data_IF_604186142339
#
_entry.id   IF_604186142339
#
_cell.length_a   1.000
_cell.length_b   1.000
_cell.length_c   1.000
_cell.angle_alpha   90.00
_cell.angle_beta   90.00
_cell.angle_gamma   90.00
#
_symmetry.space_group_name_H-M   'P 1'
#
loop_
_entity.id
_entity.type
_entity.pdbx_description
1 polymer ?
#
# COMPACT_ATOMS: atom_id res chain seq x y z
N UNK A 1 -50.45 -14.87 16.24
CA UNK A 1 -49.71 -16.07 16.15
C UNK A 1 -48.49 -15.80 15.01
N UNK A 2 -47.66 -14.40 15.23
CA UNK A 2 -46.76 -14.16 13.43
C UNK A 2 -46.25 -15.13 13.28
N UNK A 3 -45.89 -15.10 11.89
CA UNK A 3 -44.97 -16.01 11.29
C UNK A 3 -43.45 -15.38 11.43
N UNK A 4 -42.89 -16.23 12.04
CA UNK A 4 -41.34 -15.36 12.29
C UNK A 4 -40.42 -16.04 10.90
N UNK A 5 -39.61 -14.93 10.23
CA UNK A 5 -39.21 -14.80 8.79
C UNK A 5 -38.34 -15.35 9.19
N UNK A 6 -37.76 -16.35 8.40
CA UNK A 6 -36.40 -16.75 8.07
C UNK A 6 -35.18 -15.68 7.53
N UNK A 7 -34.52 -15.29 8.35
CA UNK A 7 -33.46 -14.28 7.56
C UNK A 7 -32.90 -15.28 6.32
N UNK A 8 -33.56 -14.43 5.35
CA UNK A 8 -32.47 -14.74 4.17
C UNK A 8 -31.38 -14.55 4.83
N UNK A 9 -30.34 -15.06 4.52
CA UNK A 9 -28.78 -15.27 4.81
C UNK A 9 -28.61 -14.96 3.14
N UNK A 10 -28.80 -13.73 2.85
CA UNK A 10 -27.92 -13.25 1.56
C UNK A 10 -26.87 -13.55 1.78
N UNK A 11 -26.22 -14.66 1.01
CA UNK A 11 -24.79 -14.50 0.70
C UNK A 11 -23.98 -13.26 -0.33
N UNK A 12 -23.48 -13.31 0.36
CA UNK A 12 -23.24 -11.38 -0.68
C UNK A 12 -22.21 -12.12 -1.97
N UNK A 13 -23.59 -11.92 -2.93
CA UNK A 13 -22.73 -12.31 -4.14
C UNK A 13 -22.24 -11.67 -5.44
N UNK A 14 -21.55 -11.77 -5.50
CA UNK A 14 -20.32 -10.70 -6.34
C UNK A 14 -18.98 -11.26 -6.76
N UNK A 15 -18.50 -10.67 -7.17
CA UNK A 15 -17.00 -11.31 -8.14
C UNK A 15 -15.93 -11.04 -6.67
N UNK A 16 -15.57 -11.84 -6.13
CA UNK A 16 -14.48 -11.56 -4.90
C UNK A 16 -13.31 -11.72 -5.73
N UNK A 17 -12.23 -10.87 -5.77
CA UNK A 17 -10.81 -11.01 -5.77
C UNK A 17 -9.76 -11.29 -4.91
N UNK A 18 -9.31 -12.06 -4.95
CA UNK A 18 -8.29 -11.89 -3.85
C UNK A 18 -7.12 -10.95 -3.75
N UNK A 19 -6.36 -10.28 -2.62
CA UNK A 19 -6.06 -9.00 -2.58
C UNK A 19 -4.33 -9.43 -2.92
N UNK A 20 -3.88 -10.59 -2.27
CA UNK A 20 -2.56 -11.06 -2.68
C UNK A 20 -2.72 -11.33 -4.64
N UNK A 21 -3.38 -12.25 -5.06
CA UNK A 21 -3.53 -12.17 -6.30
C UNK A 21 -3.45 -11.26 -7.11
N UNK A 22 -4.48 -10.42 -6.65
CA UNK A 22 -4.42 -8.92 -7.47
C UNK A 22 -2.73 -7.80 -7.28
N UNK A 23 -2.63 -8.17 -5.96
CA UNK A 23 -0.39 -7.60 -5.67
C UNK A 23 0.24 -8.28 -6.65
N UNK A 24 0.04 -9.71 -6.83
CA UNK A 24 0.32 -10.33 -7.90
C UNK A 24 0.43 -9.98 -9.56
N UNK A 25 -0.62 -9.68 -9.48
CA UNK A 25 -1.09 -9.15 -11.15
C UNK A 25 -0.19 -8.02 -11.48
N UNK A 26 -0.55 -6.73 -10.13
CA UNK A 26 0.29 -5.61 -10.49
C UNK A 26 1.67 -5.96 -10.55
N UNK A 27 2.17 -6.64 -9.99
CA UNK A 27 3.88 -7.08 -9.92
C UNK A 27 3.93 -7.56 -10.78
N UNK A 28 3.25 -8.98 -11.79
CA UNK A 28 3.80 -8.87 -13.12
C UNK A 28 4.19 -8.30 -14.59
N UNK A 29 3.66 -6.98 -13.56
CA UNK A 29 3.86 -5.77 -14.58
C UNK A 29 4.75 -5.01 -14.55
N UNK A 30 5.53 -5.25 -13.98
CA UNK A 30 6.89 -4.39 -13.32
C UNK A 30 8.14 -5.36 -14.06
N UNK A 31 8.32 -5.47 -14.61
CA UNK A 31 9.44 -6.64 -14.97
C UNK A 31 11.26 -5.95 -14.66
N UNK A 32 11.03 -4.26 -14.19
CA UNK A 32 12.57 -4.09 -13.84
C UNK A 32 12.31 -3.28 -12.75
N UNK A 33 13.65 -4.23 -11.93
CA UNK A 33 13.47 -3.51 -10.27
C UNK A 33 13.66 -2.56 -9.58
N UNK A 34 14.61 -1.36 -10.48
CA UNK A 34 14.38 0.21 -10.16
C UNK A 34 13.08 0.92 -10.03
N UNK A 35 12.25 0.28 -10.84
CA UNK A 35 10.73 0.92 -11.29
C UNK A 35 10.55 1.63 -9.45
N UNK A 36 10.54 0.81 -8.74
CA UNK A 36 10.44 1.28 -7.53
C UNK A 36 11.00 2.26 -6.88
N UNK A 37 12.26 2.50 -7.18
CA UNK A 37 13.00 3.34 -6.59
C UNK A 37 11.96 4.79 -7.95
N UNK A 38 12.11 4.62 -8.96
CA UNK A 38 11.46 5.74 -9.51
C UNK A 38 10.00 6.35 -9.04
N UNK A 39 9.03 5.10 -8.69
CA UNK A 39 8.00 5.43 -7.98
C UNK A 39 7.72 6.69 -6.56
N UNK A 40 8.94 5.92 -6.20
CA UNK A 40 9.05 6.74 -4.77
C UNK A 40 9.15 8.01 -5.25
N UNK A 41 10.07 8.49 -5.84
CA UNK A 41 10.02 9.91 -6.28
C UNK A 41 9.78 10.62 -6.75
N UNK A 42 8.54 9.83 -7.68
CA UNK A 42 7.40 10.24 -8.07
C UNK A 42 6.08 10.40 -6.96
N UNK A 43 5.97 9.89 -5.96
CA UNK A 43 5.43 9.91 -4.69
C UNK A 43 5.32 11.01 -3.93
N UNK A 44 7.25 11.25 -4.05
CA UNK A 44 7.44 12.89 -3.41
C UNK A 44 7.26 13.79 -4.29
N UNK A 45 7.39 13.92 -5.17
CA UNK A 45 7.27 14.84 -6.36
C UNK A 45 5.65 15.49 -6.15
N UNK A 46 5.10 14.28 -6.20
CA UNK A 46 3.26 14.92 -6.29
C UNK A 46 3.32 15.72 -4.66
N UNK A 47 3.73 14.58 -4.04
CA UNK A 47 3.68 15.64 -2.55
C UNK A 47 4.51 16.79 -2.32
N UNK A 48 5.01 17.01 -3.23
CA UNK A 48 5.64 18.68 -2.85
C UNK A 48 7.43 18.81 -2.69
N UNK A 49 8.01 17.57 -2.09
CA UNK A 49 9.07 17.29 -1.48
C UNK A 49 10.25 17.81 -2.59
N UNK A 50 11.02 18.57 -1.25
CA UNK A 50 12.16 19.35 -2.10
C UNK A 50 13.45 18.03 -1.67
N UNK A 51 13.61 16.84 -1.02
CA UNK A 51 14.62 16.12 -0.70
C UNK A 51 14.16 14.79 -0.47
N UNK A 52 14.26 14.12 -1.60
CA UNK A 52 14.62 12.59 -1.43
C UNK A 52 15.61 11.96 -0.99
N UNK A 53 15.45 10.58 0.21
CA UNK A 53 16.36 10.28 0.87
C UNK A 53 16.29 8.76 0.90
N UNK A 54 17.58 7.74 -0.07
CA UNK A 54 17.17 6.31 0.14
C UNK A 54 18.35 5.64 0.67
N UNK A 55 18.01 4.86 1.75
CA UNK A 55 19.09 4.33 2.80
C UNK A 55 18.78 3.04 2.44
N UNK A 56 20.24 1.93 2.21
CA UNK A 56 19.78 0.83 2.44
C UNK A 56 20.65 0.10 3.81
N UNK A 57 19.62 0.70 4.94
CA UNK A 57 19.97 -0.04 6.04
C UNK A 57 19.94 -1.93 6.57
N UNK A 58 21.28 -1.72 6.69
CA UNK A 58 21.97 -3.20 6.98
C UNK A 58 21.75 -3.61 8.15
N UNK A 59 21.44 -3.02 9.17
CA UNK A 59 21.07 -3.22 10.58
C UNK A 59 19.70 -4.09 10.90
N UNK A 60 20.20 -4.93 12.00
CA UNK A 60 19.27 -6.14 12.78
C UNK A 60 18.55 -5.51 13.95
N UNK A 61 17.52 -5.37 14.23
CA UNK A 61 17.25 -5.06 15.35
C UNK A 61 16.32 -6.41 16.59
N UNK A 62 15.87 -5.37 17.64
CA UNK A 62 16.06 -6.80 18.52
C UNK A 62 14.15 -7.03 18.39
N UNK A 63 14.09 -8.00 18.96
CA UNK A 63 12.73 -8.77 18.83
C UNK A 63 11.74 -9.25 19.95
N UNK A 64 12.41 -8.51 21.23
CA UNK A 64 11.44 -8.73 22.56
C UNK A 64 10.60 -8.19 23.10
N UNK A 65 10.68 -6.91 22.42
CA UNK A 65 9.46 -5.92 22.62
C UNK A 65 8.24 -5.83 21.14
N UNK A 66 7.96 -7.00 20.65
CA UNK A 66 6.99 -6.64 19.18
C UNK A 66 5.57 -7.26 19.21
N UNK A 67 4.73 -6.43 18.65
CA UNK A 67 3.35 -6.47 19.26
C UNK A 67 3.48 -7.70 18.68
N UNK A 68 3.39 -8.68 18.08
CA UNK A 68 3.58 -10.21 17.94
C UNK A 68 5.11 -10.85 17.82
N UNK A 69 4.99 -12.15 18.04
CA UNK A 69 6.21 -12.82 17.65
C UNK A 69 6.39 -13.02 15.70
N UNK A 70 5.56 -12.96 14.78
CA UNK A 70 5.26 -13.03 13.82
C UNK A 70 5.54 -12.25 13.14
N UNK A 71 6.04 -10.84 14.05
CA UNK A 71 6.82 -9.66 13.05
C UNK A 71 8.78 -9.83 13.40
N UNK A 72 8.79 -10.84 13.97
CA UNK A 72 10.73 -11.19 14.20
C UNK A 72 11.28 -11.24 12.78
N UNK A 73 10.75 -11.68 11.94
CA UNK A 73 11.13 -11.93 10.94
C UNK A 73 11.27 -10.95 9.93
N UNK A 74 11.08 -9.48 10.25
CA UNK A 74 11.05 -8.45 9.52
C UNK A 74 12.32 -7.49 10.03
N UNK A 75 12.28 -7.60 11.36
CA UNK A 75 13.73 -6.76 11.72
C UNK A 75 15.14 -7.16 11.43
N UNK A 76 14.94 -7.33 10.27
CA UNK A 76 16.71 -7.13 9.76
C UNK A 76 16.99 -5.90 8.72
N UNK A 77 17.89 -6.44 7.69
CA UNK A 77 17.95 -5.24 6.67
C UNK A 77 16.47 -4.60 5.97
N UNK A 78 16.17 -3.53 5.48
CA UNK A 78 15.79 -3.09 4.97
C UNK A 78 15.98 -1.71 4.05
N UNK A 79 15.26 -1.08 3.09
CA UNK A 79 15.51 0.03 2.32
C UNK A 79 14.22 0.90 2.92
N UNK A 80 15.06 1.93 3.25
CA UNK A 80 14.05 2.87 3.99
C UNK A 80 14.24 4.27 3.01
N UNK A 81 12.59 4.89 2.64
CA UNK A 81 12.80 5.77 1.86
C UNK A 81 12.39 6.97 2.66
N UNK A 82 12.82 8.43 2.31
CA UNK A 82 12.62 9.28 3.33
C UNK A 82 12.06 10.31 2.14
N UNK A 83 11.31 11.34 2.33
CA UNK A 83 10.82 12.93 1.57
C UNK A 83 10.92 13.74 3.01
N UNK A 84 10.42 15.01 2.44
CA UNK A 84 10.25 16.36 3.54
C UNK A 84 9.27 16.72 3.24
N UNK A 85 8.41 15.86 2.61
CA UNK A 85 6.91 16.50 2.90
C UNK A 85 5.94 15.69 4.03
N UNK A 86 5.07 16.18 4.65
CA UNK A 86 3.90 15.37 5.26
C UNK A 86 3.12 14.44 4.60
N UNK A 87 2.34 14.31 4.76
CA UNK A 87 0.75 13.28 4.79
C UNK A 87 -0.04 14.29 5.17
N UNK A 88 -1.17 13.85 4.47
CA UNK A 88 -2.48 14.55 4.57
C UNK A 88 -3.35 13.49 5.15
N UNK A 89 -4.24 14.03 5.19
CA UNK A 89 -5.46 12.92 6.05
C UNK A 89 -6.00 11.93 4.60
N UNK A 90 -6.08 12.69 3.71
CA UNK A 90 -6.39 12.35 2.06
C UNK A 90 -5.32 10.87 1.74
N UNK A 91 -4.07 11.07 1.90
CA UNK A 91 -2.80 10.35 1.62
C UNK A 91 -2.70 9.44 2.84
N UNK A 92 -3.69 9.19 3.77
CA UNK A 92 -3.75 7.98 4.29
C UNK A 92 -4.72 7.27 4.46
N UNK A 93 -5.93 7.97 3.73
CA UNK A 93 -7.11 7.23 3.23
C UNK A 93 -6.63 6.35 1.87
N UNK A 94 -5.70 7.03 1.13
CA UNK A 94 -5.46 6.78 -0.45
C UNK A 94 -4.39 5.28 -0.53
N UNK A 95 -3.56 5.96 0.81
CA UNK A 95 -2.35 4.78 0.84
C UNK A 95 -3.02 3.08 1.54
N UNK A 96 -4.12 3.13 2.41
CA UNK A 96 -4.44 2.25 3.01
C UNK A 96 -5.55 1.28 1.19
N UNK A 97 -6.18 1.76 0.47
CA UNK A 97 -6.26 1.54 -0.89
C UNK A 97 -5.85 1.15 -1.88
N UNK A 98 -5.58 -0.37 -1.92
CA UNK A 98 -5.13 -0.91 -3.04
C UNK A 98 -6.16 -1.58 -3.66
N UNK A 99 -5.75 -0.96 -5.54
CA UNK A 99 -6.35 -0.80 -6.65
C UNK A 99 -7.55 -0.21 -6.71
N UNK A 100 -7.57 0.94 -5.41
CA UNK A 100 -8.80 1.88 -5.82
C UNK A 100 -8.66 3.25 -6.19
N UNK A 101 -7.58 3.24 -7.07
CA UNK A 101 -7.00 4.87 -7.67
C UNK A 101 -8.40 5.20 -8.60
N UNK A 102 -9.46 6.26 -7.87
CA UNK A 102 -10.25 6.99 -8.24
C UNK A 102 -9.50 8.24 -8.73
N UNK A 103 -8.56 7.96 -9.75
CA UNK A 103 -7.97 9.21 -10.18
C UNK A 103 -8.65 9.54 -11.67
N UNK A 104 -9.89 9.57 -11.79
CA UNK A 104 -10.72 9.90 -12.92
C UNK A 104 -10.44 11.17 -13.29
N UNK A 105 -10.11 11.92 -12.43
CA UNK A 105 -9.85 13.42 -12.29
C UNK A 105 -8.99 14.20 -11.74
N UNK A 106 -7.70 13.90 -11.71
CA UNK A 106 -6.27 14.20 -11.40
C UNK A 106 -5.88 13.43 -12.61
N UNK A 107 -5.84 14.61 -13.49
CA UNK A 107 -4.50 14.17 -14.76
C UNK A 107 -2.92 14.59 -14.88
N UNK A 108 -2.73 15.25 -13.70
CA UNK A 108 -1.25 15.42 -13.32
C UNK A 108 -0.58 15.10 -12.74
N UNK A 109 -0.98 13.82 -11.47
CA UNK A 109 -0.63 12.66 -10.95
C UNK A 109 -0.22 11.59 -11.47
N UNK A 110 0.62 11.49 -12.19
CA UNK A 110 1.22 10.56 -12.95
C UNK A 110 1.64 9.21 -12.80
N UNK A 111 1.30 8.78 -11.32
CA UNK A 111 1.43 7.70 -10.62
C UNK A 111 0.37 6.89 -11.03
N UNK A 112 0.60 5.72 -11.96
CA UNK A 112 -0.82 4.95 -12.50
C UNK A 112 -1.07 3.79 -11.83
N UNK A 113 -1.01 3.65 -10.71
CA UNK A 113 -1.77 3.10 -9.48
C UNK A 113 -2.07 3.35 -8.06
N UNK A 114 -1.75 4.79 -7.64
CA UNK A 114 -2.22 5.41 -6.47
C UNK A 114 -3.58 5.89 -7.01
#
# INVERSE_FOLDING_TARGET
MESRGDPLLLEDFGQKVDLTRRIREVLSNYPEGTTVLRELVQNADDAGATRVCLCLDRRRHGYDSLLSPGLAQWQGPALLAYNNAEFTEEDFVSISRIGGSNKIGQAWKTGRFG
#
